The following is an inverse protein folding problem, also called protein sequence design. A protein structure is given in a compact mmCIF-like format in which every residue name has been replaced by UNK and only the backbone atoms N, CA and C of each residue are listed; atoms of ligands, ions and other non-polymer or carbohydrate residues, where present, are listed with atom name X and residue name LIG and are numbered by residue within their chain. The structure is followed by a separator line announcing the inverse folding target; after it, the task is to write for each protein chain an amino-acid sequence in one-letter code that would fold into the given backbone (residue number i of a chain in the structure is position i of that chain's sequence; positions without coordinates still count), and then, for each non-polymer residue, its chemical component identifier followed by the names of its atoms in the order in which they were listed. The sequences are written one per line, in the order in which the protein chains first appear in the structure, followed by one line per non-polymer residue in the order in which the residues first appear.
data_IF_063807470169
#
_entry.id   IF_063807470169
#
_cell.length_a   1.000
_cell.length_b   1.000
_cell.length_c   1.000
_cell.angle_alpha   90.00
_cell.angle_beta   90.00
_cell.angle_gamma   90.00
#
_symmetry.space_group_name_H-M   'P 1'
#
loop_
_entity.id
_entity.type
_entity.pdbx_description
1 polymer ?
#
# COMPACT_ATOMS: atom_id res chain seq x y z
N UNK A 1 12.72 -22.61 12.07
CA UNK A 1 12.85 -23.73 11.32
C UNK A 1 14.36 -23.76 11.42
N UNK A 2 14.60 -24.76 11.05
CA UNK A 2 16.55 -25.16 10.76
C UNK A 2 16.67 -25.06 9.38
N UNK A 3 16.31 -25.02 8.48
CA UNK A 3 16.35 -24.62 7.18
C UNK A 3 15.53 -24.25 6.05
N UNK A 4 15.36 -23.57 4.89
CA UNK A 4 14.32 -22.67 4.03
C UNK A 4 13.71 -24.34 3.51
N UNK A 5 12.34 -23.56 3.14
CA UNK A 5 11.12 -24.54 3.15
C UNK A 5 12.20 -24.66 1.36
N UNK A 6 11.88 -26.30 1.05
CA UNK A 6 12.09 -26.22 -0.31
C UNK A 6 12.02 -25.79 -1.78
N UNK A 7 10.92 -25.38 -1.75
CA UNK A 7 10.46 -24.33 -2.95
C UNK A 7 9.92 -23.07 -2.67
N UNK A 8 11.00 -23.07 -1.15
CA UNK A 8 10.96 -20.94 -0.39
C UNK A 8 9.29 -20.83 0.03
N UNK A 9 8.72 -19.98 -0.38
CA UNK A 9 7.82 -19.19 0.00
C UNK A 9 6.38 -20.11 -0.82
N UNK A 10 6.97 -20.75 -1.44
CA UNK A 10 5.59 -21.48 -2.74
C UNK A 10 5.17 -22.80 -1.91
N UNK A 11 6.26 -23.29 -1.29
CA UNK A 11 6.13 -24.43 -0.30
C UNK A 11 4.96 -24.80 0.35
N UNK A 12 4.09 -26.20 0.89
CA UNK A 12 3.09 -26.06 1.10
C UNK A 12 2.72 -26.04 2.50
N UNK A 13 4.36 -26.10 3.28
CA UNK A 13 4.82 -26.05 4.63
C UNK A 13 4.52 -24.73 5.16
N UNK A 14 4.00 -23.83 4.10
CA UNK A 14 3.48 -22.35 4.49
C UNK A 14 2.55 -22.13 4.66
N UNK A 15 1.13 -23.11 4.44
CA UNK A 15 0.04 -23.44 4.72
C UNK A 15 -0.18 -23.46 6.50
N UNK A 16 0.62 -24.49 7.01
CA UNK A 16 1.00 -24.33 8.56
C UNK A 16 1.30 -23.35 9.22
N UNK A 17 2.70 -22.92 8.25
CA UNK A 17 2.94 -21.63 8.55
C UNK A 17 1.73 -20.11 9.24
N UNK A 18 0.75 -20.36 8.32
CA UNK A 18 0.35 -19.10 7.92
C UNK A 18 -0.77 -19.27 9.20
N UNK A 19 -1.22 -20.89 9.38
CA UNK A 19 -1.87 -21.10 10.47
C UNK A 19 -1.45 -20.79 12.06
N UNK A 20 -0.32 -21.28 11.90
CA UNK A 20 0.82 -21.16 13.61
C UNK A 20 0.86 -19.24 13.82
N UNK A 21 0.65 -18.03 12.42
CA UNK A 21 0.75 -17.37 12.32
C UNK A 21 -0.33 -16.46 13.02
N UNK A 22 -1.48 -16.80 12.66
CA UNK A 22 -3.06 -16.19 12.67
C UNK A 22 -3.16 -17.05 14.61
N UNK A 23 -2.93 -17.91 14.75
CA UNK A 23 -2.76 -18.91 16.11
C UNK A 23 -1.86 -18.02 16.86
N UNK A 24 -0.66 -17.39 16.54
CA UNK A 24 0.34 -16.45 17.40
C UNK A 24 -0.39 -15.12 18.13
N UNK A 25 -1.62 -14.25 17.24
CA UNK A 25 -1.85 -13.33 17.10
C UNK A 25 -3.34 -13.29 17.22
N UNK A 26 -4.21 -14.08 17.76
CA UNK A 26 -5.16 -14.59 17.61
C UNK A 26 -6.34 -12.74 17.73
N UNK A 27 -6.45 -12.09 18.11
CA UNK A 27 -6.63 -10.89 18.91
C UNK A 27 -6.48 -9.84 17.27
N UNK A 28 -5.36 -9.82 16.74
CA UNK A 28 -4.49 -9.66 15.65
C UNK A 28 -5.43 -10.08 14.10
N UNK A 29 -5.63 -11.08 14.55
CA UNK A 29 -6.52 -12.07 13.35
C UNK A 29 -7.58 -11.73 13.51
N UNK A 30 -8.46 -11.75 14.49
CA UNK A 30 -9.75 -11.59 14.41
C UNK A 30 -10.15 -9.97 14.29
N UNK A 31 -9.76 -8.99 14.69
CA UNK A 31 -9.56 -8.01 13.93
C UNK A 31 -9.91 -7.78 12.95
N UNK A 32 -8.40 -8.16 11.70
CA UNK A 32 -8.30 -8.17 10.37
C UNK A 32 -9.71 -8.44 9.57
N UNK A 33 -10.18 -9.88 10.41
CA UNK A 33 -11.14 -10.48 9.90
C UNK A 33 -12.29 -9.77 9.84
N UNK A 34 -12.79 -8.78 11.06
CA UNK A 34 -13.58 -8.12 11.05
C UNK A 34 -13.54 -6.79 9.93
N UNK A 35 -12.86 -6.30 10.36
CA UNK A 35 -12.48 -5.31 9.44
C UNK A 35 -12.46 -5.53 7.67
N UNK A 36 -11.87 -6.82 7.42
CA UNK A 36 -12.05 -6.99 5.95
C UNK A 36 -13.55 -7.22 5.56
N UNK A 37 -14.21 -8.06 6.44
CA UNK A 37 -15.84 -8.44 6.02
C UNK A 37 -16.77 -7.53 5.92
N UNK A 38 -16.35 -6.52 6.99
CA UNK A 38 -17.07 -4.96 7.17
C UNK A 38 -16.47 -4.37 5.26
N UNK A 39 -15.32 -4.20 4.90
CA UNK A 39 -14.79 -3.85 3.90
C UNK A 39 -15.34 -4.44 2.76
N UNK A 40 -15.41 -5.04 3.06
CA UNK A 40 -16.17 -5.94 1.31
C UNK A 40 -17.76 -6.35 1.40
N UNK A 41 -18.07 -5.91 2.42
CA UNK A 41 -19.88 -5.87 2.33
C UNK A 41 -20.18 -4.53 2.33
N UNK A 42 -19.13 -3.14 1.78
CA UNK A 42 -19.47 -1.99 2.14
C UNK A 42 -18.87 -1.75 0.55
N UNK A 43 -18.24 -2.32 -0.33
CA UNK A 43 -18.31 -2.38 -1.61
C UNK A 43 -19.32 -1.92 -2.62
N UNK A 44 -20.01 -3.05 -2.64
CA UNK A 44 -21.45 -3.62 -3.09
C UNK A 44 -22.44 -2.27 -3.10
N UNK A 45 -22.10 -1.98 -1.82
CA UNK A 45 -23.13 -0.52 -1.39
C UNK A 45 -22.57 0.70 -1.69
N UNK A 46 -21.83 0.92 -2.04
CA UNK A 46 -21.13 1.93 -3.15
C UNK A 46 -21.81 2.39 -4.45
N UNK A 47 -22.82 3.36 -4.21
CA UNK A 47 -23.65 3.62 -5.79
C UNK A 47 -23.24 4.65 -5.83
N UNK A 48 -22.39 4.67 -7.17
CA UNK A 48 -21.59 5.82 -7.81
C UNK A 48 -23.26 6.25 -8.67
N UNK A 49 -23.10 7.45 -8.83
CA UNK A 49 -24.11 8.46 -10.07
C UNK A 49 -23.46 8.44 -11.26
N UNK A 50 -24.24 8.06 -12.06
CA UNK A 50 -24.06 7.64 -13.63
C UNK A 50 -23.25 8.66 -14.22
N UNK A 51 -23.32 10.11 -13.62
CA UNK A 51 -22.67 11.44 -14.07
C UNK A 51 -21.61 11.64 -13.58
N UNK A 52 -20.92 10.71 -11.88
CA UNK A 52 -19.87 11.33 -11.04
C UNK A 52 -18.95 10.41 -11.21
N UNK A 53 -18.11 11.08 -11.92
CA UNK A 53 -16.59 10.57 -12.37
C UNK A 53 -15.94 10.72 -11.24
N UNK A 54 -16.09 11.35 -10.00
CA UNK A 54 -15.49 11.49 -8.50
C UNK A 54 -16.29 9.99 -7.60
N UNK A 55 -17.31 9.62 -7.88
CA UNK A 55 -17.76 8.45 -7.07
C UNK A 55 -17.66 7.21 -7.87
N UNK A 56 -17.05 7.08 -9.52
CA UNK A 56 -16.93 6.21 -10.13
C UNK A 56 -15.23 5.87 -9.61
N UNK A 57 -14.76 6.67 -9.94
CA UNK A 57 -13.21 6.89 -9.39
C UNK A 57 -13.08 6.25 -8.10
N UNK A 58 -13.76 6.95 -7.39
CA UNK A 58 -13.61 6.51 -5.52
C UNK A 58 -13.85 5.03 -5.43
N UNK A 59 -14.85 4.57 -5.75
CA UNK A 59 -15.37 3.12 -5.54
C UNK A 59 -14.54 2.30 -6.46
N UNK A 60 -13.72 3.13 -7.80
CA UNK A 60 -12.74 1.72 -8.02
C UNK A 60 -11.58 1.69 -7.60
N UNK A 61 -10.91 2.83 -7.01
CA UNK A 61 -9.91 3.26 -6.07
C UNK A 61 -9.64 2.21 -4.40
N UNK A 62 -11.37 2.46 -4.12
CA UNK A 62 -11.55 1.49 -2.96
C UNK A 62 -11.59 0.23 -2.95
N UNK A 63 -12.24 -0.72 -3.76
CA UNK A 63 -11.83 -1.57 -4.56
C UNK A 63 -10.48 -2.46 -4.61
N UNK A 64 -9.78 -1.34 -5.25
CA UNK A 64 -8.06 -1.25 -5.07
C UNK A 64 -7.47 -1.66 -4.01
N UNK A 65 -7.94 -0.44 -2.74
CA UNK A 65 -7.40 -0.58 -1.66
C UNK A 65 -7.80 -1.66 -0.74
N UNK A 66 -8.97 -2.48 -1.04
CA UNK A 66 -9.33 -3.80 -0.13
C UNK A 66 -8.94 -4.15 -0.88
N UNK A 67 -8.71 -5.17 -2.38
CA UNK A 67 -7.97 -5.87 -2.47
C UNK A 67 -6.38 -6.03 -2.51
N UNK A 68 -5.27 -4.80 -2.47
CA UNK A 68 -4.58 -4.96 -1.69
C UNK A 68 -4.33 -5.36 -0.53
N UNK A 69 -5.54 -4.84 0.61
CA UNK A 69 -5.56 -4.71 2.05
C UNK A 69 -5.61 -6.65 1.98
N UNK A 70 -6.39 -7.48 1.21
CA UNK A 70 -6.35 -8.36 1.67
C UNK A 70 -4.96 -9.34 0.94
N UNK A 71 -4.16 -8.55 0.23
CA UNK A 71 -2.93 -9.46 -0.36
C UNK A 71 -1.79 -9.29 0.30
N UNK A 72 -1.97 -7.85 1.59
CA UNK A 72 -1.06 -7.70 2.32
C UNK A 72 -0.94 -8.34 3.60
N UNK A 73 -2.57 -8.66 3.75
CA UNK A 73 -2.73 -9.92 4.70
C UNK A 73 -1.73 -11.20 4.74
N UNK A 74 -2.33 -11.57 3.62
CA UNK A 74 -1.75 -13.02 2.95
C UNK A 74 -0.27 -13.30 2.66
N UNK A 75 0.30 -12.01 2.59
CA UNK A 75 1.55 -12.31 2.46
C UNK A 75 2.29 -12.20 3.39
N UNK A 76 1.94 -11.64 4.21
CA UNK A 76 2.12 -11.48 6.11
C UNK A 76 2.15 -12.50 6.83
N UNK A 77 0.78 -13.30 6.58
CA UNK A 77 0.75 -14.78 7.00
C UNK A 77 1.79 -15.57 6.17
N UNK A 78 2.10 -15.64 5.66
CA UNK A 78 3.24 -16.48 4.96
C UNK A 78 4.39 -15.71 5.33
N UNK A 79 4.74 -14.95 6.42
CA UNK A 79 5.96 -14.42 6.62
C UNK A 79 6.58 -13.12 5.66
N UNK A 80 5.83 -12.90 4.50
CA UNK A 80 6.58 -12.34 3.35
C UNK A 80 6.38 -10.63 4.08
N UNK A 81 7.28 -10.36 4.98
CA UNK A 81 6.64 -9.33 5.52
C UNK A 81 6.93 -7.56 4.49
N UNK A 82 8.48 -7.79 4.07
CA UNK A 82 9.01 -6.89 2.87
C UNK A 82 7.63 -6.83 2.08
N UNK A 83 7.37 -7.92 0.90
CA UNK A 83 6.57 -7.56 -0.02
C UNK A 83 5.03 -7.26 0.81
N UNK A 84 4.56 -7.25 1.83
CA UNK A 84 3.48 -7.01 2.65
C UNK A 84 3.29 -5.44 3.10
N UNK A 85 4.56 -5.08 3.33
CA UNK A 85 4.96 -3.81 3.74
C UNK A 85 5.05 -3.04 2.32
N UNK A 86 5.48 -3.39 1.37
CA UNK A 86 5.31 -2.84 -0.17
C UNK A 86 3.79 -1.84 -0.47
N UNK A 87 3.05 -4.08 -0.32
CA UNK A 87 1.29 -3.74 -0.54
C UNK A 87 0.43 -2.58 0.74
N UNK A 88 0.91 -2.42 1.53
CA UNK A 88 0.64 -1.66 2.73
C UNK A 88 0.59 -0.21 2.35
N UNK A 89 1.92 -0.02 1.89
CA UNK A 89 2.46 1.67 1.03
C UNK A 89 1.42 2.12 0.10
N UNK A 90 1.27 1.08 -0.86
CA UNK A 90 0.16 1.21 -1.83
C UNK A 90 -1.21 0.94 -1.11
N UNK A 91 -1.63 0.66 -0.50
CA UNK A 91 -3.22 0.66 -0.07
C UNK A 91 -2.92 2.39 0.88
N UNK A 92 -2.00 3.32 1.68
CA UNK A 92 -1.88 4.38 1.90
C UNK A 92 -1.75 5.19 0.55
N UNK A 93 -0.91 5.09 -0.43
CA UNK A 93 -1.02 6.12 -1.71
C UNK A 93 -2.53 6.29 -2.01
N UNK A 94 -3.01 4.86 -2.21
CA UNK A 94 -4.90 4.91 -2.50
C UNK A 94 -5.32 5.52 -2.07
N UNK A 95 -5.25 5.45 -0.41
CA UNK A 95 -6.01 6.51 0.66
C UNK A 95 -6.25 7.82 0.17
N UNK A 96 -4.60 8.25 -0.56
CA UNK A 96 -4.25 9.49 0.17
C UNK A 96 -5.10 9.83 -1.29
N UNK A 97 -4.57 8.88 -2.42
CA UNK A 97 -5.67 9.63 -3.44
C UNK A 97 -7.09 9.47 -3.68
N UNK A 98 -7.91 9.22 -2.66
CA UNK A 98 -9.24 8.96 -2.25
C UNK A 98 -9.53 10.22 -1.09
N UNK A 99 -8.44 10.53 -0.16
CA UNK A 99 -8.88 12.28 0.33
C UNK A 99 -8.40 13.16 -0.62
N UNK A 100 -7.82 13.31 -2.18
CA UNK A 100 -8.03 13.74 -2.92
C UNK A 100 -9.61 14.52 -3.42
N UNK A 101 -10.11 12.76 -4.05
CA UNK A 101 -11.05 13.28 -4.76
C UNK A 101 -12.53 13.55 -3.54
N UNK A 102 -12.43 13.22 -2.43
CA UNK A 102 -13.13 13.77 -1.11
C UNK A 102 -12.99 15.26 -0.88
N UNK A 103 -11.80 16.07 -0.98
CA UNK A 103 -11.93 17.26 -0.86
C UNK A 103 -11.23 18.01 -1.50
N UNK A 104 -10.58 17.76 -2.79
CA UNK A 104 -9.94 18.50 -3.92
C UNK A 104 -11.55 18.71 -5.23
N UNK A 105 -12.06 19.82 -5.45
CA UNK A 105 -12.46 19.66 -6.40
C UNK A 105 -11.84 19.61 -8.02
N UNK A 106 -12.71 18.87 -8.63
CA UNK A 106 -12.01 18.51 -10.44
C UNK A 106 -10.95 17.81 -10.22
N UNK A 107 -10.15 16.77 -9.04
CA UNK A 107 -9.28 15.99 -8.91
C UNK A 107 -9.40 14.69 -9.87
N UNK A 108 -10.30 14.48 -10.06
CA UNK A 108 -10.23 13.79 -11.53
C UNK A 108 -9.79 13.98 -12.61
N UNK A 109 -9.80 15.47 -12.82
CA UNK A 109 -9.21 15.73 -14.26
C UNK A 109 -7.65 16.00 -13.30
N UNK A 110 -7.47 16.11 -12.43
CA UNK A 110 -5.71 16.26 -11.84
C UNK A 110 -5.26 15.19 -12.18
N UNK A 111 -5.63 14.00 -11.63
CA UNK A 111 -5.53 12.60 -11.97
C UNK A 111 -5.52 12.16 -13.70
N UNK A 112 -6.27 12.43 -14.12
CA UNK A 112 -6.10 12.00 -15.75
C UNK A 112 -4.74 13.16 -16.51
N UNK A 113 -4.80 14.40 -15.95
CA UNK A 113 -3.51 15.41 -16.74
C UNK A 113 -2.21 14.56 -16.01
N UNK A 114 -2.02 14.14 -14.78
CA UNK A 114 -1.05 13.27 -14.40
C UNK A 114 -0.75 12.18 -14.99
N UNK A 115 -1.53 11.14 -15.48
CA UNK A 115 -1.57 9.69 -15.77
C UNK A 115 -1.07 10.69 -17.77
N UNK A 116 -1.81 11.29 -18.26
CA UNK A 116 -0.99 11.66 -19.98
C UNK A 116 0.45 12.08 -19.25
N UNK A 117 0.86 12.79 -18.80
CA UNK A 117 1.94 13.34 -18.38
C UNK A 117 3.12 11.71 -18.10
N UNK A 118 2.33 11.46 -17.27
CA UNK A 118 3.49 9.88 -17.17
C UNK A 118 3.67 9.33 -18.58
N UNK A 119 2.68 9.11 -19.30
CA UNK A 119 2.78 8.24 -20.50
C UNK A 119 3.69 9.20 -21.81
N UNK A 120 3.47 10.58 -21.36
CA UNK A 120 4.42 11.74 -22.09
C UNK A 120 5.73 11.34 -21.87
N UNK A 121 6.30 11.21 -20.96
CA UNK A 121 7.41 11.15 -20.39
C UNK A 121 7.89 9.50 -20.83
N UNK A 122 7.25 8.50 -20.59
CA UNK A 122 7.52 7.51 -20.79
C UNK A 122 7.32 7.12 -22.66
N UNK A 123 6.85 7.48 -23.09
CA UNK A 123 6.46 7.46 -24.12
C UNK A 123 8.03 8.18 -25.12
N UNK A 124 8.47 9.88 -24.25
CA UNK A 124 9.82 10.43 -24.86
C UNK A 124 10.79 9.35 -24.54
N UNK A 125 11.11 8.82 -23.52
CA UNK A 125 12.22 7.59 -23.15
C UNK A 125 12.05 6.81 -23.88
N UNK A 126 11.31 6.33 -24.61
CA UNK A 126 10.82 5.25 -25.32
C UNK A 126 11.64 5.66 -26.54
N UNK A 127 11.29 6.59 -26.87
CA UNK A 127 11.98 7.31 -28.51
C UNK A 127 13.54 7.82 -28.17
N UNK A 128 13.65 8.43 -27.47
CA UNK A 128 15.56 8.55 -27.29
C UNK A 128 15.80 7.42 -26.63
N UNK A 129 15.62 5.89 -26.29
CA UNK A 129 15.94 4.75 -26.25
C UNK A 129 16.29 4.21 -27.37
N UNK A 130 15.30 4.58 -28.33
CA UNK A 130 14.87 3.34 -29.59
C UNK A 130 15.93 4.19 -30.90
N UNK A 131 16.06 5.69 -30.38
CA UNK A 131 16.78 6.55 -31.37
C UNK A 131 18.49 6.07 -31.05
N UNK A 132 18.49 5.93 -29.56
CA UNK A 132 19.84 5.40 -29.41
C UNK A 132 20.40 4.43 -29.96
N UNK A 133 19.73 3.01 -29.67
CA UNK A 133 20.16 2.02 -29.84
C UNK A 133 19.67 1.42 -31.45
N UNK A 134 19.35 2.55 -32.72
CA UNK A 134 18.81 2.15 -34.13
C UNK A 134 18.09 1.26 -34.15
N UNK A 135 16.61 1.21 -33.40
CA UNK A 135 15.59 0.26 -33.55
C UNK A 135 15.00 0.84 -35.17
N UNK A 136 14.39 -0.15 -35.67
CA UNK A 136 13.58 0.42 -36.70
C UNK A 136 11.86 0.94 -36.14
N UNK A 137 11.13 2.02 -36.70
CA UNK A 137 10.09 2.47 -36.45
C UNK A 137 10.16 3.30 -35.59
N UNK A 138 11.73 4.12 -35.08
CA UNK A 138 11.91 5.38 -34.18
C UNK A 138 10.78 6.52 -35.03
N UNK A 139 10.46 7.03 -36.38
CA UNK A 139 10.27 7.90 -36.91
C UNK A 139 8.39 7.86 -36.13
N UNK A 140 7.87 6.77 -36.55
CA UNK A 140 6.52 5.92 -35.98
C UNK A 140 5.78 6.55 -34.57
N UNK A 141 7.02 6.54 -33.65
CA UNK A 141 6.96 6.67 -32.45
C UNK A 141 6.98 8.29 -32.17
N UNK A 142 7.97 8.93 -32.87
CA UNK A 142 8.16 10.08 -33.13
C UNK A 142 6.43 11.07 -33.57
N UNK A 143 6.17 10.38 -34.42
CA UNK A 143 5.00 10.80 -34.56
C UNK A 143 4.12 11.00 -34.06
N UNK A 144 3.73 10.07 -33.01
CA UNK A 144 2.50 9.45 -31.65
C UNK A 144 2.83 10.61 -31.12
N UNK A 145 4.29 10.95 -30.63
CA UNK A 145 4.67 11.87 -29.40
C UNK A 145 4.46 13.14 -29.37
N UNK A 146 4.38 13.50 -30.76
CA UNK A 146 4.35 15.05 -31.43
C UNK A 146 2.73 15.41 -31.56
N UNK A 147 1.85 14.33 -32.13
CA UNK A 147 0.93 14.62 -32.02
C UNK A 147 0.06 14.47 -30.62
N UNK A 148 0.56 13.84 -29.64
CA UNK A 148 0.48 14.20 -28.07
C UNK A 148 1.06 15.28 -27.35
N UNK A 149 2.44 15.57 -27.99
CA UNK A 149 2.90 17.33 -27.25
C UNK A 149 2.05 18.38 -27.53
N UNK A 150 1.30 18.21 -28.48
CA UNK A 150 0.60 19.41 -29.35
C UNK A 150 -0.61 19.42 -28.42
N UNK A 151 -1.04 18.28 -27.31
CA UNK A 151 -1.97 18.15 -26.17
C UNK A 151 -1.64 19.19 -25.17
N UNK A 152 -1.58 20.91 -24.95
CA UNK A 152 -0.98 21.05 -23.61
C UNK A 152 -1.36 20.49 -22.66
N UNK A 153 0.10 19.97 -22.20
CA UNK A 153 0.38 19.06 -21.05
C UNK A 153 0.82 20.04 -19.71
N UNK A 154 0.35 21.15 -19.24
CA UNK A 154 0.88 22.04 -18.30
C UNK A 154 0.70 21.18 -16.85
N UNK A 155 0.04 19.83 -16.34
CA UNK A 155 -0.03 20.00 -15.35
C UNK A 155 1.50 19.40 -14.74
N UNK A 156 2.07 19.64 -13.52
CA UNK A 156 2.70 19.29 -12.69
C UNK A 156 2.48 17.42 -12.08
N UNK A 157 3.25 16.46 -12.18
CA UNK A 157 2.44 15.39 -11.19
C UNK A 157 2.49 15.57 -9.87
N UNK A 158 1.89 14.93 -9.55
CA UNK A 158 1.19 14.59 -8.36
C UNK A 158 2.21 13.88 -7.19
N UNK A 159 2.63 14.95 -6.28
CA UNK A 159 3.58 14.91 -4.99
C UNK A 159 2.95 14.10 -4.10
N UNK A 160 2.94 12.89 -4.37
CA UNK A 160 2.37 12.50 -2.62
C UNK A 160 2.76 12.94 -1.43
N UNK A 161 3.44 13.28 -1.07
CA UNK A 161 4.06 14.12 0.11
C UNK A 161 3.00 15.45 0.35
N UNK A 162 3.19 16.02 -1.20
CA UNK A 162 2.45 17.06 -1.02
C UNK A 162 0.91 17.13 -0.90
N UNK A 163 0.19 16.35 -1.95
CA UNK A 163 -1.20 15.75 -1.62
C UNK A 163 -1.82 15.70 0.09
N UNK A 164 -0.81 14.62 0.38
CA UNK A 164 -1.33 13.93 1.28
C UNK A 164 -1.25 15.01 2.41
N UNK A 165 -0.24 16.73 2.27
CA UNK A 165 -0.49 17.74 2.90
C UNK A 165 -1.97 18.82 2.83
N UNK A 166 -1.84 18.44 1.51
CA UNK A 166 -3.27 19.04 0.43
C UNK A 166 -4.30 18.56 1.66
N UNK A 167 -5.07 17.41 1.80
CA UNK A 167 -5.57 16.63 1.96
C UNK A 167 -5.77 16.28 3.56
N UNK A 168 -4.83 17.02 4.28
CA UNK A 168 -4.82 16.56 5.88
C UNK A 168 -4.47 15.31 6.08
N UNK A 169 -3.89 14.47 5.07
CA UNK A 169 -3.19 12.78 5.66
C UNK A 169 -1.85 13.51 5.96
N UNK A 170 -0.85 14.42 5.82
CA UNK A 170 0.03 14.74 6.86
C UNK A 170 0.78 13.67 7.51
N UNK A 171 0.11 13.27 8.71
CA UNK A 171 0.54 12.34 9.60
C UNK A 171 0.66 11.33 9.10
N UNK A 172 -0.25 10.88 8.28
CA UNK A 172 -0.46 9.45 7.94
C UNK A 172 1.11 9.07 6.82
N UNK A 173 1.36 10.03 6.05
CA UNK A 173 2.41 10.00 5.05
C UNK A 173 3.95 10.48 5.97
N UNK A 174 4.36 10.83 7.09
CA UNK A 174 5.44 11.01 7.49
C UNK A 174 5.53 9.84 8.67
N UNK A 175 4.77 9.06 8.88
CA UNK A 175 4.64 8.22 10.18
C UNK A 175 4.61 6.97 9.15
N UNK A 176 3.38 6.87 8.43
CA UNK A 176 3.05 4.89 7.56
C UNK A 176 4.06 5.18 6.69
N UNK A 177 3.89 5.98 5.72
CA UNK A 177 4.53 5.65 4.66
C UNK A 177 5.71 5.88 4.19
N UNK A 178 6.39 6.76 5.26
CA UNK A 178 7.93 6.96 5.26
C UNK A 178 8.55 5.69 5.95
N UNK A 179 7.96 4.82 6.81
CA UNK A 179 8.45 3.81 7.41
C UNK A 179 7.98 2.88 6.47
N UNK A 180 7.11 2.40 5.57
CA UNK A 180 7.13 1.38 5.17
C UNK A 180 8.32 1.84 3.51
N UNK A 181 8.05 2.86 3.75
CA UNK A 181 8.91 3.23 1.92
C UNK A 181 10.45 2.27 2.30
N UNK A 182 11.46 3.53 3.52
CA UNK A 182 12.62 3.04 3.60
C UNK A 182 12.93 1.60 4.11
N UNK A 183 11.64 0.67 4.95
CA UNK A 183 11.93 -0.28 5.47
C UNK A 183 11.68 -1.60 4.05
N UNK A 184 10.38 -1.28 3.69
CA UNK A 184 9.66 -1.96 2.22
C UNK A 184 10.17 -2.27 1.19
N UNK A 185 9.90 -1.35 0.75
CA UNK A 185 9.82 -0.46 -0.79
C UNK A 185 11.36 -0.48 -1.70
N UNK A 186 12.32 0.40 -0.45
CA UNK A 186 13.62 0.55 -1.22
C UNK A 186 14.49 -0.71 -1.02
N UNK A 187 15.26 -1.28 -2.19
CA UNK A 187 16.60 -1.78 -1.95
C UNK A 187 17.65 -1.05 -1.00
N UNK A 188 17.48 -1.36 -0.61
CA UNK A 188 18.71 -0.29 1.22
C UNK A 188 19.45 -1.55 1.42
N UNK A 189 20.82 -1.22 2.04
CA UNK A 189 21.60 -1.78 3.17
C UNK A 189 20.60 -2.53 3.74
N UNK A 190 19.80 -1.41 4.51
CA UNK A 190 19.28 -1.51 5.72
C UNK A 190 18.09 -2.72 5.60
N UNK A 191 17.25 -2.44 4.71
CA UNK A 191 16.08 -3.31 4.22
C UNK A 191 17.23 -4.90 4.19
N UNK A 192 18.14 -4.81 3.37
CA UNK A 192 18.61 -5.97 3.05
C UNK A 192 19.34 -7.07 4.95
N UNK A 193 19.62 -6.10 5.67
CA UNK A 193 19.90 -6.66 6.92
C UNK A 193 19.29 -8.08 7.30
N UNK A 194 17.85 -7.69 6.48
CA UNK A 194 16.62 -8.96 7.27
C UNK A 194 16.75 -10.56 6.43
N UNK A 195 17.79 -10.12 5.99
CA UNK A 195 18.48 -11.43 5.48
C UNK A 195 19.94 -11.94 5.94
N UNK A 196 20.73 -11.24 6.86
CA UNK A 196 22.11 -11.16 7.61
C UNK A 196 21.87 -12.04 8.52
N UNK A 197 22.18 -12.93 9.08
CA UNK A 197 22.59 -13.14 10.44
C UNK A 197 23.84 -12.91 10.92
N UNK A 198 24.43 -12.41 12.04
CA UNK A 198 25.30 -11.67 12.35
C UNK A 198 25.73 -12.48 13.80
N UNK A 199 27.06 -13.28 13.66
CA UNK A 199 27.69 -13.53 15.03
C UNK A 199 27.98 -12.46 16.16
N UNK A 200 28.26 -13.19 17.22
CA UNK A 200 28.38 -12.31 18.68
C UNK A 200 29.92 -11.09 18.33
N UNK A 201 30.97 -11.57 17.30
CA UNK A 201 31.56 -10.50 16.96
C UNK A 201 31.25 -9.73 15.70
N UNK A 202 30.27 -9.39 15.34
CA UNK A 202 29.63 -8.65 14.37
C UNK A 202 29.79 -9.19 12.60
N UNK A 203 30.54 -9.97 12.47
CA UNK A 203 30.91 -10.76 11.58
C UNK A 203 29.39 -11.16 10.49
N UNK A 204 29.45 -11.48 9.67
CA UNK A 204 28.29 -12.08 9.22
C UNK A 204 28.24 -13.50 9.18
N UNK A 205 27.28 -14.45 9.92
CA UNK A 205 27.52 -15.96 10.18
C UNK A 205 26.58 -16.34 9.14
N UNK A 206 25.15 -16.01 8.85
CA UNK A 206 25.17 -16.52 7.21
C UNK A 206 23.78 -15.52 6.88
N UNK A 207 23.56 -15.91 5.68
CA UNK A 207 21.86 -15.51 5.00
C UNK A 207 20.50 -16.44 5.85
N UNK A 208 19.84 -15.68 5.60
CA UNK A 208 18.50 -16.27 6.01
C UNK A 208 17.71 -16.06 4.99
N UNK A 209 16.80 -17.01 4.36
CA UNK A 209 15.58 -16.56 3.64
C UNK A 209 14.41 -17.51 3.78
N UNK A 210 13.92 -17.47 4.92
CA UNK A 210 12.57 -17.57 5.74
C UNK A 210 11.42 -16.95 6.31
N UNK A 211 10.53 -17.52 6.14
CA UNK A 211 9.83 -16.83 6.91
C UNK A 211 9.95 -16.04 8.42
N UNK A 212 9.39 -14.52 7.91
CA UNK A 212 9.02 -13.88 9.77
C UNK A 212 8.17 -13.81 10.42
N UNK A 213 8.37 -13.46 11.15
CA UNK A 213 7.45 -13.41 12.42
C UNK A 213 7.49 -11.83 13.08
N UNK A 214 8.78 -11.89 13.58
CA UNK A 214 9.42 -10.23 13.85
C UNK A 214 8.68 -8.87 13.17
N UNK A 215 7.56 -8.45 13.86
CA UNK A 215 7.23 -6.88 13.05
C UNK A 215 6.07 -7.27 12.72
N UNK A 216 5.32 -8.21 12.47
CA UNK A 216 4.32 -8.45 11.75
C UNK A 216 2.41 -7.45 12.47
N UNK A 217 2.89 -7.58 13.66
CA UNK A 217 1.97 -6.90 13.88
C UNK A 217 2.32 -5.22 13.56
N UNK A 218 3.38 -4.56 13.78
CA UNK A 218 3.62 -3.54 13.17
C UNK A 218 3.06 -3.36 11.72
N UNK A 219 3.77 -3.77 11.08
CA UNK A 219 3.09 -3.85 9.48
C UNK A 219 1.33 -4.17 9.51
N UNK A 220 1.13 -5.86 9.94
CA UNK A 220 -0.59 -5.31 10.13
C UNK A 220 -1.20 -4.07 10.76
N UNK A 221 -0.63 -3.37 11.60
CA UNK A 221 -1.37 -1.70 12.34
C UNK A 221 -0.92 -0.87 10.59
N UNK A 222 -0.01 -0.87 10.33
CA UNK A 222 -0.27 0.03 8.89
C UNK A 222 -0.65 -0.55 8.38
N UNK A 223 -1.07 -1.54 7.80
CA UNK A 223 -2.41 -2.00 6.54
C UNK A 223 -3.73 -1.64 7.10
N UNK A 224 -4.17 -1.71 8.56
CA UNK A 224 -5.68 -1.65 9.11
C UNK A 224 -5.27 0.24 9.26
N UNK A 225 -4.50 1.27 9.63
CA UNK A 225 -4.74 2.33 9.23
C UNK A 225 -4.95 3.12 8.27
N UNK A 226 -4.04 2.12 7.05
CA UNK A 226 -4.37 2.66 6.08
C UNK A 226 -5.90 2.33 4.79
N UNK A 227 -6.44 1.12 5.22
CA UNK A 227 -7.79 0.80 5.02
C UNK A 227 -8.95 2.13 5.76
N UNK A 228 -8.72 1.70 7.17
CA UNK A 228 -9.98 2.97 7.35
C UNK A 228 -9.40 3.96 7.45
N UNK A 229 -8.07 4.98 6.74
CA UNK A 229 -8.38 6.69 6.23
C UNK A 229 -9.07 6.34 4.54
N UNK A 230 -9.04 5.17 3.85
CA UNK A 230 -9.92 4.65 3.02
C UNK A 230 -11.49 4.94 2.90
N UNK A 231 -11.34 4.22 3.99
CA UNK A 231 -13.28 4.16 4.49
C UNK A 231 -13.65 5.51 4.89
N UNK A 232 -12.90 6.32 5.76
CA UNK A 232 -12.89 7.96 6.05
C UNK A 232 -13.32 8.51 4.67
N UNK A 233 -12.47 8.48 3.65
CA UNK A 233 -12.54 9.33 2.24
C UNK A 233 -13.65 8.68 1.59
N UNK A 234 -13.69 7.53 1.08
CA UNK A 234 -15.49 7.15 0.60
C UNK A 234 -16.78 7.56 1.46
N UNK A 235 -16.58 7.72 2.99
CA UNK A 235 -17.42 7.97 3.91
C UNK A 235 -18.05 9.68 3.60
N UNK A 236 -16.84 10.10 3.28
CA UNK A 236 -17.18 11.72 2.81
C UNK A 236 -17.94 11.75 1.60
N UNK A 237 -17.24 11.06 0.25
CA UNK A 237 -17.51 10.94 -1.26
C UNK A 237 -19.16 10.24 -1.42
N UNK A 238 -18.99 9.58 -0.97
CA UNK A 238 -20.65 8.96 -0.71
C UNK A 238 -21.84 9.44 0.19
N UNK A 239 -21.65 10.39 1.08
CA UNK A 239 -22.18 11.27 1.87
C UNK A 239 -22.88 10.16 3.24
N UNK A 240 -21.75 9.26 3.53
CA UNK A 240 -22.61 7.68 4.64
C UNK A 240 -22.36 8.31 6.07
N UNK A 241 -22.99 8.17 6.31
CA UNK A 241 -23.35 8.53 8.42
C UNK A 241 -22.77 7.20 8.87
N UNK A 242 -22.84 6.44 8.57
CA UNK A 242 -22.95 4.75 9.07
C UNK A 242 -20.95 4.40 9.34
N UNK A 243 -20.19 5.14 8.24
CA UNK A 243 -18.94 4.82 8.13
C UNK A 243 -18.48 5.12 9.50
N UNK A 244 -18.31 6.73 9.98
CA UNK A 244 -17.83 7.06 10.73
C UNK A 244 -17.79 6.58 12.37
N UNK A 245 -18.47 5.94 12.84
CA UNK A 245 -18.75 5.18 14.42
C UNK A 245 -18.14 3.76 14.31
N UNK A 246 -18.17 2.98 13.00
CA UNK A 246 -17.51 1.98 12.54
C UNK A 246 -15.99 1.80 12.44
N UNK A 247 -15.69 3.08 12.15
CA UNK A 247 -14.02 3.61 12.05
C UNK A 247 -13.69 3.53 13.76
N UNK A 248 -14.75 4.47 14.44
CA UNK A 248 -14.39 4.75 15.48
C UNK A 248 -14.21 3.30 16.86
N UNK A 249 -15.12 2.42 16.01
CA UNK A 249 -14.88 0.71 17.11
C UNK A 249 -13.88 -0.05 16.79
N UNK A 250 -13.25 0.07 15.24
CA UNK A 250 -12.04 -0.44 14.75
C UNK A 250 -10.84 0.50 15.53
N UNK A 251 -10.75 1.51 15.68
CA UNK A 251 -9.44 2.48 15.70
C UNK A 251 -9.18 1.94 17.90
N UNK A 252 -10.69 1.61 18.10
CA UNK A 252 -10.51 1.68 19.51
C UNK A 252 -9.90 0.31 20.04
N UNK A 253 -10.69 -0.81 18.99
CA UNK A 253 -9.56 -2.25 18.98
C UNK A 253 -8.53 -2.29 18.62
N UNK A 254 -7.74 -1.76 17.79
CA UNK A 254 -6.96 -1.52 17.01
C UNK A 254 -5.69 -0.66 17.89
N UNK A 255 -6.15 0.26 18.82
CA UNK A 255 -5.12 0.97 19.80
C UNK A 255 -5.19 0.13 21.02
N UNK A 256 -5.96 -0.56 21.56
CA UNK A 256 -5.80 -1.53 22.45
C UNK A 256 -5.15 -3.02 22.64
N UNK A 257 -4.92 -3.23 20.66
CA UNK A 257 -3.69 -4.21 20.79
C UNK A 257 -2.29 -3.78 20.84
N UNK A 258 -2.44 -2.14 19.95
CA UNK A 258 -1.24 -1.50 20.16
C UNK A 258 -0.26 -1.54 21.56
N UNK A 259 -1.38 -0.91 22.40
CA UNK A 259 -1.04 -0.86 23.55
C UNK A 259 0.13 -1.70 24.24
N UNK A 260 -0.80 -3.43 24.28
CA UNK A 260 -0.85 -4.22 24.91
C UNK A 260 0.81 -4.88 23.98
N UNK A 261 1.04 -4.43 23.02
CA UNK A 261 2.23 -4.54 22.66
C UNK A 261 3.83 -4.02 22.93
N UNK A 262 3.17 -2.33 22.23
CA UNK A 262 4.03 -1.65 23.69
C UNK A 262 4.67 -1.77 24.94
N UNK A 263 4.00 -2.66 25.93
CA UNK A 263 3.99 -2.90 27.34
C UNK A 263 4.65 -3.81 27.24
N UNK A 264 4.93 -5.07 26.26
CA UNK A 264 5.64 -6.20 25.89
C UNK A 264 7.34 -6.11 25.31
N UNK A 265 7.29 -5.09 24.51
CA UNK A 265 8.59 -4.65 24.15
C UNK A 265 9.26 -4.20 24.88
N UNK A 266 8.81 -2.98 26.57
CA UNK A 266 9.80 -2.64 27.16
C UNK A 266 9.51 -3.85 28.57
N UNK A 267 8.79 -4.33 28.62
CA UNK A 267 9.67 -5.37 29.24
C UNK A 267 10.34 -6.56 29.27
N UNK A 268 11.14 -6.65 28.03
CA UNK A 268 12.23 -7.81 27.36
C UNK A 268 13.35 -6.87 27.12
N UNK A 269 13.78 -5.44 27.22
CA UNK A 269 14.96 -5.17 28.02
C UNK A 269 15.78 -5.20 28.83
#
# INVERSE_FOLDING_TARGET
MKQPPVDGFLSPILDQWSDEARQSAPDWSLLIQDINRAAVALLPTLAPRRNSDRELVAAALYARALQTFEASILLANRGMLADAGTLARSILETTIYLGGLAQIENFVARMAAANNQHYFKFGRALVDFATETNIADVEELKGHLADEALKEHKASGIIMQQLAKEVGMGALYEVVYRQLSGDAAHPSVASSERHIVRGADRGIEKLIFQPQREGMEKMLSCAIIALLGAWQAVGVIFNRSDIPPAIELYNMRHQALSAAFSDRSENNQ
#
